data_IF_126875673249
#
_entry.id   IF_126875673249
#
_cell.length_a   1.000
_cell.length_b   1.000
_cell.length_c   1.000
_cell.angle_alpha   90.00
_cell.angle_beta   90.00
_cell.angle_gamma   90.00
#
_symmetry.space_group_name_H-M   'P 1'
#
loop_
_entity.id
_entity.type
_entity.pdbx_description
1 polymer ?
#
# COMPACT_ATOMS: atom_id res chain seq x y z
N UNK A 1 11.33 11.87 -58.18
CA UNK A 1 11.18 10.62 -58.54
C UNK A 1 12.88 9.98 -57.49
N UNK A 2 12.68 8.90 -56.84
CA UNK A 2 11.55 8.62 -56.12
C UNK A 2 12.38 7.27 -55.44
N UNK A 3 12.28 8.06 -53.83
CA UNK A 3 12.49 7.40 -52.83
C UNK A 3 11.30 6.19 -52.32
N UNK A 4 12.36 4.67 -52.33
CA UNK A 4 11.55 3.61 -51.70
C UNK A 4 11.43 3.98 -50.65
N UNK A 5 9.71 3.41 -49.82
CA UNK A 5 9.55 3.54 -48.70
C UNK A 5 9.82 2.07 -48.07
N UNK A 6 10.54 2.31 -46.96
CA UNK A 6 10.88 1.09 -46.38
C UNK A 6 9.74 0.33 -46.05
N UNK A 7 9.70 -1.31 -46.07
CA UNK A 7 9.07 -2.28 -45.32
C UNK A 7 8.67 -2.20 -44.29
N UNK A 8 7.31 -2.61 -43.60
CA UNK A 8 7.49 -2.42 -42.58
C UNK A 8 7.27 -3.75 -42.05
N UNK A 9 8.04 -3.75 -41.03
CA UNK A 9 8.09 -5.00 -40.49
C UNK A 9 6.80 -5.76 -39.74
N UNK A 10 6.99 -7.42 -39.82
CA UNK A 10 6.16 -7.95 -39.55
C UNK A 10 5.44 -7.89 -37.97
N UNK A 11 4.37 -7.41 -37.87
CA UNK A 11 3.88 -7.27 -36.46
C UNK A 11 3.85 -8.64 -35.42
N UNK A 12 4.26 -8.99 -34.31
CA UNK A 12 4.10 -10.35 -33.90
C UNK A 12 2.70 -10.07 -32.71
N UNK A 13 2.38 -11.57 -33.00
CA UNK A 13 0.71 -10.72 -32.16
C UNK A 13 1.30 -10.47 -30.63
N UNK A 14 0.91 -9.88 -29.77
CA UNK A 14 1.28 -10.41 -28.31
C UNK A 14 0.83 -11.39 -27.59
N UNK A 15 1.74 -12.04 -27.07
CA UNK A 15 1.48 -13.06 -26.40
C UNK A 15 0.83 -13.47 -25.25
N UNK A 16 0.01 -14.95 -24.79
CA UNK A 16 -1.00 -14.48 -23.46
C UNK A 16 -0.65 -13.73 -22.58
N UNK A 17 -1.65 -13.67 -21.58
CA UNK A 17 -1.27 -12.58 -20.45
C UNK A 17 -1.97 -12.01 -19.98
N UNK A 18 -2.20 -10.61 -18.86
CA UNK A 18 -2.63 -9.29 -18.22
C UNK A 18 -1.73 -8.26 -18.82
N UNK A 19 -2.86 -7.02 -19.16
CA UNK A 19 -2.68 -6.13 -19.86
C UNK A 19 -3.42 -5.12 -19.23
N UNK A 20 -2.83 -4.11 -19.34
CA UNK A 20 -3.28 -2.50 -18.72
C UNK A 20 -4.82 -1.94 -19.70
N UNK A 21 -5.85 -2.00 -19.07
CA UNK A 21 -6.89 -1.43 -19.83
C UNK A 21 -6.84 0.25 -19.86
N UNK A 22 -6.28 1.09 -19.55
CA UNK A 22 -6.46 1.96 -19.49
C UNK A 22 -6.78 2.89 -18.62
N UNK A 23 -8.15 2.61 -17.98
CA UNK A 23 -9.26 2.80 -17.10
C UNK A 23 -8.86 2.18 -15.80
N UNK A 24 -7.57 1.78 -15.26
CA UNK A 24 -6.77 1.40 -13.96
C UNK A 24 -7.43 0.36 -13.78
N UNK A 25 -7.92 -0.81 -14.40
CA UNK A 25 -7.89 -2.36 -14.32
C UNK A 25 -6.84 -2.97 -15.53
N UNK A 26 -6.43 -4.24 -15.02
CA UNK A 26 -6.21 -5.53 -16.09
C UNK A 26 -6.91 -6.18 -16.30
N UNK A 27 -7.09 -6.73 -18.21
CA UNK A 27 -7.42 -7.44 -18.54
C UNK A 27 -6.87 -8.50 -19.78
N UNK A 28 -7.23 -9.89 -19.94
CA UNK A 28 -6.50 -10.89 -19.92
C UNK A 28 -6.83 -10.98 -21.66
N UNK A 29 -5.56 -11.26 -22.15
CA UNK A 29 -5.35 -12.03 -23.50
C UNK A 29 -5.34 -13.13 -23.64
N UNK A 30 -5.86 -13.98 -24.38
CA UNK A 30 -5.31 -15.59 -24.62
C UNK A 30 -4.68 -15.90 -25.61
N UNK A 31 -3.59 -15.04 -26.44
CA UNK A 31 -3.25 -15.28 -27.20
C UNK A 31 -3.71 -14.76 -29.02
N UNK A 32 -4.56 -14.85 -28.90
CA UNK A 32 -5.95 -14.34 -30.46
C UNK A 32 -6.93 -13.81 -30.08
N UNK A 33 -7.01 -13.08 -28.51
CA UNK A 33 -8.11 -12.11 -28.57
C UNK A 33 -7.92 -11.94 -27.22
N UNK A 34 -9.07 -10.71 -26.41
CA UNK A 34 -9.04 -10.77 -25.44
C UNK A 34 -10.57 -11.34 -24.32
N UNK A 35 -10.07 -11.99 -23.53
CA UNK A 35 -11.07 -12.72 -22.49
C UNK A 35 -11.63 -11.23 -21.91
N UNK A 36 -13.42 -12.14 -21.25
CA UNK A 36 -13.88 -11.37 -20.27
C UNK A 36 -13.02 -10.76 -18.96
N UNK A 37 -12.11 -11.77 -18.40
CA UNK A 37 -11.50 -11.41 -17.25
C UNK A 37 -10.75 -10.01 -16.67
N UNK A 38 -11.13 -9.67 -16.18
CA UNK A 38 -10.18 -8.21 -15.97
C UNK A 38 -9.86 -8.08 -13.86
N UNK A 39 -8.61 -7.43 -13.49
CA UNK A 39 -8.61 -7.34 -12.32
C UNK A 39 -8.63 -5.76 -12.45
N UNK A 40 -9.57 -5.46 -11.03
CA UNK A 40 -9.35 -4.10 -10.72
C UNK A 40 -8.37 -4.08 -9.84
N UNK A 41 -7.29 -2.81 -9.91
CA UNK A 41 -6.46 -2.15 -9.12
C UNK A 41 -6.74 -1.57 -7.82
N UNK A 42 -7.57 -0.84 -8.12
CA UNK A 42 -8.56 0.32 -7.04
C UNK A 42 -9.25 -0.41 -5.87
N UNK A 43 -9.58 -1.59 -6.25
CA UNK A 43 -10.38 -2.21 -5.14
C UNK A 43 -9.23 -2.73 -3.80
N UNK A 44 -10.06 -2.47 -2.57
CA UNK A 44 -9.41 -2.83 -1.42
C UNK A 44 -9.61 -4.41 -1.41
N UNK A 45 -10.34 -5.32 -2.50
CA UNK A 45 -10.71 -7.04 -1.76
C UNK A 45 -11.06 -7.41 -3.06
N UNK A 46 -10.07 -7.92 -3.95
CA UNK A 46 -9.88 -8.31 -5.39
C UNK A 46 -10.48 -9.35 -5.79
N UNK A 47 -12.04 -8.85 -6.41
CA UNK A 47 -12.72 -10.80 -6.89
C UNK A 47 -12.64 -10.03 -8.25
N UNK A 48 -11.87 -11.15 -8.89
CA UNK A 48 -12.04 -11.53 -10.40
C UNK A 48 -13.40 -11.10 -10.85
N UNK A 49 -13.67 -10.31 -11.65
CA UNK A 49 -14.91 -9.80 -12.66
C UNK A 49 -14.77 -10.31 -14.12
N UNK A 50 -16.18 -10.63 -14.66
CA UNK A 50 -16.02 -11.14 -16.17
C UNK A 50 -17.03 -10.52 -17.35
N UNK A 51 -16.65 -8.87 -17.36
CA UNK A 51 -17.00 -8.36 -17.99
C UNK A 51 -16.32 -7.44 -18.92
N UNK A 52 -17.31 -7.37 -20.39
CA UNK A 52 -16.37 -6.75 -21.76
C UNK A 52 -16.00 -5.47 -21.72
N UNK A 53 -14.71 -5.52 -21.90
CA UNK A 53 -14.47 -4.06 -22.91
C UNK A 53 -12.61 -3.94 -23.30
N UNK A 54 -11.82 -3.47 -24.16
CA UNK A 54 -10.68 -3.74 -24.90
C UNK A 54 -9.99 -2.42 -23.93
N UNK A 55 -8.84 -1.98 -23.56
CA UNK A 55 -7.32 -2.78 -24.66
C UNK A 55 -6.12 -3.29 -23.82
N UNK A 56 -5.26 -2.60 -24.01
CA UNK A 56 -3.89 -3.64 -24.41
C UNK A 56 -2.74 -2.28 -23.77
N UNK A 57 -1.51 -2.83 -23.34
CA UNK A 57 -0.03 -3.23 -24.36
C UNK A 57 0.79 -4.48 -23.37
N UNK A 58 0.77 -5.66 -22.47
CA UNK A 58 2.07 -6.41 -22.16
C UNK A 58 1.76 -7.52 -21.04
N UNK A 59 2.22 -8.66 -21.16
CA UNK A 59 1.85 -10.00 -19.76
C UNK A 59 2.71 -9.74 -18.98
N UNK A 60 2.48 -9.63 -17.63
CA UNK A 60 2.73 -10.05 -16.18
C UNK A 60 3.43 -11.13 -15.98
N UNK A 61 4.26 -11.80 -16.71
CA UNK A 61 4.84 -13.17 -15.62
C UNK A 61 5.08 -13.41 -13.95
N UNK A 62 5.59 -14.65 -13.60
CA UNK A 62 5.61 -14.33 -12.13
C UNK A 62 7.41 -13.76 -12.20
N UNK A 63 6.78 -12.98 -11.09
CA UNK A 63 7.67 -10.87 -10.80
C UNK A 63 7.70 -10.00 -9.65
N UNK A 64 8.62 -9.45 -9.64
CA UNK A 64 7.77 -8.29 -8.32
C UNK A 64 7.74 -7.10 -9.53
N UNK A 65 6.63 -6.51 -9.21
CA UNK A 65 5.59 -5.75 -9.68
C UNK A 65 5.17 -4.66 -8.78
N UNK A 66 5.60 -3.39 -9.12
CA UNK A 66 4.97 -2.34 -8.52
C UNK A 66 3.36 -1.71 -8.46
N UNK A 67 2.93 -2.06 -6.66
CA UNK A 67 1.07 -2.32 -6.27
C UNK A 67 0.80 -0.38 -6.39
N UNK A 68 1.60 0.12 -6.64
CA UNK A 68 1.48 1.74 -7.01
C UNK A 68 0.97 2.37 -5.92
N UNK A 69 1.55 1.99 -4.81
CA UNK A 69 1.24 2.59 -3.18
C UNK A 69 2.83 2.46 -2.80
N UNK A 70 3.80 2.75 -3.95
CA UNK A 70 5.52 2.67 -3.13
C UNK A 70 6.05 1.34 -2.80
N UNK A 71 5.51 0.14 -2.89
CA UNK A 71 6.30 -1.02 -3.18
C UNK A 71 5.54 -2.03 -4.37
N UNK A 72 6.93 -3.13 -4.51
CA UNK A 72 6.35 -3.80 -4.70
C UNK A 72 6.12 -5.16 -4.24
N UNK A 73 4.99 -5.66 -5.20
CA UNK A 73 4.44 -7.27 -4.86
C UNK A 73 4.62 -7.91 -5.43
N UNK A 74 4.99 -9.54 -4.65
CA UNK A 74 4.94 -10.50 -5.96
C UNK A 74 4.01 -11.13 -6.42
N UNK A 75 3.96 -11.23 -7.75
CA UNK A 75 2.77 -11.99 -8.76
C UNK A 75 3.62 -13.23 -8.88
N UNK A 76 2.66 -14.68 -8.25
CA UNK A 76 2.95 -15.85 -8.60
C UNK A 76 3.01 -16.14 -10.22
N UNK A 77 2.05 -15.78 -10.91
CA UNK A 77 1.93 -15.85 -12.32
C UNK A 77 0.12 -16.36 -12.27
N UNK A 78 -0.17 -16.48 -10.63
CA UNK A 78 -1.37 -16.76 -10.64
C UNK A 78 -2.12 -15.70 -9.53
N UNK A 79 -1.89 -15.21 -8.78
CA UNK A 79 -1.86 -14.18 -7.62
C UNK A 79 -1.18 -13.44 -7.47
N UNK A 80 -1.75 -12.67 -6.25
CA UNK A 80 -0.59 -11.94 -5.80
C UNK A 80 -0.51 -12.52 -4.20
N UNK A 81 0.82 -12.64 -3.86
CA UNK A 81 1.20 -13.59 -2.59
C UNK A 81 1.26 -12.04 -1.27
N UNK A 82 1.30 -12.70 -0.41
CA UNK A 82 1.81 -11.94 0.65
C UNK A 82 3.54 -11.35 0.55
N UNK A 83 4.51 -11.63 -0.05
CA UNK A 83 5.68 -11.02 -0.43
C UNK A 83 5.71 -9.39 -0.91
N UNK A 84 6.31 -8.62 0.33
CA UNK A 84 6.26 -7.37 -0.42
C UNK A 84 7.77 -6.90 -0.36
N UNK A 85 8.35 -5.85 -1.35
CA UNK A 85 9.55 -5.56 -1.48
C UNK A 85 9.62 -3.87 -1.74
N UNK A 86 10.36 -3.24 -0.49
CA UNK A 86 10.22 -1.76 -0.79
C UNK A 86 11.53 -1.23 -1.36
N UNK A 87 11.60 -0.56 -2.08
CA UNK A 87 12.11 0.40 -3.15
C UNK A 87 13.54 0.58 -2.73
N UNK A 88 14.02 0.52 -1.26
CA UNK A 88 15.40 0.15 -0.82
C UNK A 88 15.75 1.55 0.17
N UNK A 89 15.27 2.60 -0.11
CA UNK A 89 15.30 3.66 1.29
C UNK A 89 14.93 3.38 2.60
N UNK A 90 14.58 2.29 2.65
CA UNK A 90 13.73 1.64 3.81
C UNK A 90 14.10 2.22 4.91
N UNK A 91 13.15 3.07 5.54
CA UNK A 91 12.92 3.23 7.09
C UNK A 91 12.46 2.98 7.79
N UNK A 92 12.48 1.58 8.43
CA UNK A 92 11.71 0.74 9.53
C UNK A 92 11.70 0.71 11.01
N UNK A 93 10.70 0.99 11.80
CA UNK A 93 10.29 1.32 13.14
C UNK A 93 8.85 0.55 13.61
N UNK A 94 9.15 -0.23 14.39
CA UNK A 94 7.98 -1.39 14.71
C UNK A 94 6.46 -1.56 13.70
N UNK A 95 7.71 -2.27 12.70
CA UNK A 95 6.45 -2.49 11.18
C UNK A 95 5.75 -1.23 10.58
N UNK A 96 5.73 -0.21 10.85
CA UNK A 96 6.38 1.00 10.19
C UNK A 96 6.96 1.17 9.08
N UNK A 97 6.76 0.89 8.01
CA UNK A 97 7.49 1.63 6.81
C UNK A 97 7.31 3.15 6.15
N UNK A 98 8.20 3.85 5.55
CA UNK A 98 7.73 4.73 4.51
C UNK A 98 8.67 4.35 3.43
N UNK A 99 8.01 4.57 2.34
CA UNK A 99 9.23 4.24 1.11
C UNK A 99 8.34 5.84 -0.07
N UNK A 100 9.02 6.54 -0.12
CA UNK A 100 9.17 7.92 -1.05
C UNK A 100 7.41 8.25 -0.46
N UNK A 101 6.77 8.83 -1.37
CA UNK A 101 5.45 9.29 -1.10
C UNK A 101 4.21 8.26 -0.16
N UNK A 102 4.39 7.20 0.07
CA UNK A 102 3.66 6.10 1.02
C UNK A 102 4.22 5.62 2.45
N UNK A 103 3.44 5.39 2.98
CA UNK A 103 3.73 5.05 4.41
C UNK A 103 2.58 3.63 5.03
N UNK A 104 3.34 2.82 5.22
CA UNK A 104 3.00 1.52 5.17
C UNK A 104 2.59 0.47 7.09
N UNK A 105 1.40 -0.18 7.15
CA UNK A 105 1.70 -0.65 8.22
C UNK A 105 1.09 -2.54 7.87
N UNK A 106 2.29 -2.91 7.53
CA UNK A 106 2.00 -4.56 6.94
C UNK A 106 1.16 -4.22 5.56
N UNK A 107 -0.12 -5.06 5.91
CA UNK A 107 -0.81 -4.63 4.80
C UNK A 107 -1.47 -3.43 4.42
N UNK A 108 -1.68 -2.59 5.28
CA UNK A 108 -1.80 -1.41 4.89
C UNK A 108 -1.10 -0.58 4.23
N UNK A 109 -1.96 0.59 3.49
CA UNK A 109 -0.73 1.71 3.18
C UNK A 109 -1.59 2.67 2.91
N UNK A 110 -1.50 4.38 2.83
CA UNK A 110 -1.63 5.39 2.72
C UNK A 110 -0.97 6.58 2.47
N UNK A 111 -1.11 7.53 1.69
CA UNK A 111 -0.07 8.75 1.16
C UNK A 111 0.37 9.26 2.40
N UNK A 112 2.12 9.50 2.68
CA UNK A 112 2.73 10.01 3.68
C UNK A 112 2.31 11.93 3.95
N UNK A 113 1.79 12.63 2.97
CA UNK A 113 1.47 13.92 3.09
C UNK A 113 0.14 14.16 3.56
N UNK A 114 -0.37 13.10 4.41
CA UNK A 114 -1.81 13.39 5.23
C UNK A 114 -1.69 12.87 6.55
N UNK A 115 0.20 12.51 6.58
CA UNK A 115 0.07 11.45 8.31
C UNK A 115 0.71 12.47 8.91
N UNK A 116 0.52 12.49 10.32
CA UNK A 116 1.19 12.91 11.52
C UNK A 116 1.71 11.81 12.56
N UNK A 117 2.92 11.81 12.98
CA UNK A 117 3.41 10.34 13.87
C UNK A 117 3.68 11.46 15.07
N UNK A 118 3.62 10.55 16.30
CA UNK A 118 3.61 11.08 17.49
C UNK A 118 3.98 9.58 18.12
N UNK A 119 4.59 9.77 19.87
CA UNK A 119 4.96 8.36 20.56
C UNK A 119 4.45 9.43 21.57
N UNK A 120 3.40 8.27 22.27
CA UNK A 120 2.14 7.86 23.45
C UNK A 120 2.41 6.86 24.41
N UNK A 121 2.47 7.20 25.70
CA UNK A 121 1.80 5.97 26.42
C UNK A 121 0.30 5.98 26.27
N UNK A 122 -0.07 4.36 26.21
CA UNK A 122 -1.02 3.77 26.27
C UNK A 122 -2.07 4.59 26.92
N UNK A 123 -1.72 5.10 28.44
CA UNK A 123 -2.59 6.13 29.35
C UNK A 123 -2.73 7.33 28.92
N UNK A 124 -2.21 7.99 28.17
CA UNK A 124 -2.68 8.69 27.02
C UNK A 124 -2.81 8.57 26.37
N UNK A 125 -3.21 7.74 25.42
CA UNK A 125 -4.17 7.09 24.33
C UNK A 125 -5.64 7.09 24.60
N UNK A 126 -5.94 6.35 25.62
CA UNK A 126 -6.53 5.88 26.00
C UNK A 126 -7.69 6.88 26.82
N UNK A 127 -7.14 7.88 27.05
CA UNK A 127 -7.78 9.44 27.61
C UNK A 127 -8.06 10.50 26.41
N UNK A 128 -7.72 10.20 24.92
CA UNK A 128 -7.81 10.60 24.14
C UNK A 128 -9.43 10.07 23.55
N UNK A 129 -10.22 10.96 23.75
CA UNK A 129 -11.94 10.97 22.68
C UNK A 129 -11.39 10.63 21.41
N UNK A 130 -10.70 11.16 20.82
CA UNK A 130 -10.45 10.64 19.15
C UNK A 130 -10.26 9.53 18.96
N UNK A 131 -8.69 8.82 19.68
CA UNK A 131 -8.45 7.56 19.38
C UNK A 131 -8.92 6.77 19.78
N UNK A 132 -10.01 6.92 20.83
CA UNK A 132 -11.01 5.70 21.11
C UNK A 132 -12.12 5.74 20.35
N UNK A 133 -12.79 7.09 19.22
CA UNK A 133 -14.00 7.11 18.65
C UNK A 133 -13.45 6.37 17.24
N UNK A 134 -11.95 6.40 17.07
CA UNK A 134 -11.18 5.83 15.79
C UNK A 134 -11.53 3.89 16.31
N UNK A 135 -11.46 3.67 16.71
CA UNK A 135 -11.72 2.02 17.46
C UNK A 135 -13.09 1.51 17.51
N UNK A 136 -14.23 2.84 17.61
CA UNK A 136 -15.38 2.68 17.32
C UNK A 136 -15.78 2.46 15.73
N UNK A 137 -15.04 3.31 15.18
CA UNK A 137 -15.71 3.61 13.59
C UNK A 137 -14.64 3.13 13.02
N UNK A 138 -13.88 1.57 13.96
CA UNK A 138 -13.14 0.73 13.26
C UNK A 138 -12.22 0.98 12.07
N UNK A 139 -11.55 2.40 12.23
CA UNK A 139 -10.42 2.93 11.63
C UNK A 139 -9.17 3.01 12.99
N UNK A 140 -8.88 2.11 13.37
CA UNK A 140 -8.02 1.94 13.98
C UNK A 140 -7.13 0.76 14.39
N UNK A 141 -5.57 0.15 13.94
CA UNK A 141 -4.88 -0.71 13.27
C UNK A 141 -3.91 -0.45 14.28
N UNK A 142 -3.68 -2.51 14.79
CA UNK A 142 -2.25 -2.39 15.22
C UNK A 142 -1.66 -3.80 14.88
N UNK A 143 -0.21 -4.11 15.51
CA UNK A 143 0.01 -5.16 14.45
C UNK A 143 -0.45 -7.01 14.19
N UNK A 144 -1.78 -6.75 14.86
CA UNK A 144 -2.64 -8.23 15.07
C UNK A 144 -4.06 -7.19 14.11
N UNK A 145 -3.87 -6.22 13.25
CA UNK A 145 -5.08 -5.84 12.68
C UNK A 145 -5.81 -4.98 13.71
N UNK A 146 -7.24 -5.10 12.70
CA UNK A 146 -7.91 -3.90 13.32
C UNK A 146 -8.77 -3.94 14.59
N UNK A 147 -8.37 -2.96 15.57
CA UNK A 147 -8.70 -2.87 16.90
C UNK A 147 -9.95 -2.21 17.08
N UNK A 148 -10.98 -3.19 17.24
CA UNK A 148 -11.86 -2.53 17.57
C UNK A 148 -12.28 -2.31 19.08
N UNK A 149 -13.49 -0.98 19.23
CA UNK A 149 -13.78 -0.41 20.70
C UNK A 149 -13.96 -2.10 22.24
N UNK A 150 -14.33 -3.37 21.52
CA UNK A 150 -14.40 -4.29 22.28
C UNK A 150 -12.79 -4.80 23.10
N UNK A 151 -11.92 -4.74 21.92
CA UNK A 151 -10.73 -5.23 22.15
C UNK A 151 -9.72 -3.83 22.49
N UNK A 152 -10.27 -2.47 22.44
CA UNK A 152 -9.33 -1.71 22.75
C UNK A 152 -8.18 -1.35 24.01
N UNK A 153 -8.91 -1.88 25.24
CA UNK A 153 -8.33 -2.72 26.30
C UNK A 153 -7.28 -2.83 26.45
N UNK A 154 -7.45 -4.25 25.70
CA UNK A 154 -6.91 -4.86 25.45
C UNK A 154 -5.70 -4.86 24.83
N UNK A 155 -5.62 -4.28 23.60
CA UNK A 155 -4.51 -4.04 23.12
C UNK A 155 -3.60 -2.82 23.25
N UNK A 156 -4.12 -2.05 24.03
CA UNK A 156 -3.47 -0.79 24.52
C UNK A 156 -2.90 -0.97 26.07
N UNK A 157 -1.62 -0.97 26.06
CA UNK A 157 -1.25 -1.29 27.55
C UNK A 157 -0.94 -0.26 28.38
N UNK A 158 -1.83 0.21 29.67
CA UNK A 158 -1.50 1.67 29.84
C UNK A 158 -0.12 1.89 30.10
N UNK A 159 0.71 1.27 30.61
CA UNK A 159 2.65 1.99 31.03
C UNK A 159 3.11 1.84 29.39
N UNK A 160 2.51 1.11 28.87
CA UNK A 160 3.35 0.94 27.09
C UNK A 160 3.49 2.31 26.34
N UNK A 161 4.34 2.39 25.57
CA UNK A 161 5.01 3.75 24.76
C UNK A 161 4.76 2.85 23.36
N UNK A 162 4.06 3.75 22.64
CA UNK A 162 3.62 3.42 21.15
C UNK A 162 3.84 4.55 20.07
N UNK A 163 3.92 3.99 19.24
CA UNK A 163 4.23 4.74 18.06
C UNK A 163 2.80 4.67 17.16
N UNK A 164 2.43 6.21 17.35
CA UNK A 164 0.97 6.48 16.51
C UNK A 164 1.37 7.19 14.93
N UNK A 165 0.29 6.55 14.33
CA UNK A 165 0.25 7.54 12.78
C UNK A 165 -0.69 7.74 12.72
N UNK A 166 -1.10 8.97 12.83
CA UNK A 166 -2.82 9.51 12.53
C UNK A 166 -2.73 10.26 10.54
N UNK A 167 -3.85 9.45 10.28
CA UNK A 167 -3.87 10.06 8.58
C UNK A 167 -5.26 9.98 7.97
N UNK A 168 -5.45 10.18 6.37
CA UNK A 168 -6.85 9.97 6.34
C UNK A 168 -7.17 8.51 5.71
N UNK A 169 -7.18 7.59 5.95
CA UNK A 169 -7.05 5.94 6.37
C UNK A 169 -7.56 6.18 7.83
N UNK A 170 -7.05 6.43 8.59
CA UNK A 170 -6.74 6.02 10.31
C UNK A 170 -5.99 6.24 10.65
N UNK A 171 -5.94 5.31 12.28
CA UNK A 171 -5.13 5.44 13.45
C UNK A 171 -4.23 4.57 13.14
N UNK A 172 -2.90 4.24 12.99
CA UNK A 172 -2.19 3.12 13.31
C UNK A 172 -1.18 3.20 14.41
N UNK A 173 -1.29 1.91 15.13
CA UNK A 173 -0.78 2.00 16.28
C UNK A 173 0.18 0.79 16.79
N UNK A 174 1.47 1.15 16.75
CA UNK A 174 2.79 -0.26 17.06
C UNK A 174 3.52 -0.10 18.43
N UNK A 175 3.23 -1.04 19.02
CA UNK A 175 3.62 -1.12 20.35
C UNK A 175 5.83 -1.00 20.28
N UNK A 176 5.93 -0.36 20.81
CA UNK A 176 7.77 -0.02 20.95
C UNK A 176 7.68 -1.16 21.69
N UNK A 177 9.40 -1.10 21.83
CA UNK A 177 9.83 -2.17 22.57
C UNK A 177 11.21 -1.88 23.40
N UNK A 178 11.79 -2.65 23.34
CA UNK A 178 13.49 -1.87 23.98
C UNK A 178 13.72 -1.20 23.05
N UNK A 179 13.51 -0.25 21.89
CA UNK A 179 13.82 0.82 21.30
C UNK A 179 14.21 1.93 21.70
N UNK A 180 15.58 2.66 21.27
CA UNK A 180 15.57 3.51 22.29
C UNK A 180 14.79 4.89 21.69
N UNK A 181 14.05 5.54 23.08
CA UNK A 181 13.37 7.08 22.94
C UNK A 181 13.62 8.07 22.15
N UNK A 182 14.89 7.86 21.87
CA UNK A 182 15.92 9.06 20.93
C UNK A 182 15.26 8.14 19.16
N UNK A 183 15.64 7.04 19.07
CA UNK A 183 15.44 6.35 17.66
C UNK A 183 13.70 6.60 17.37
N UNK A 184 12.99 6.71 18.13
CA UNK A 184 11.45 6.52 18.31
C UNK A 184 10.80 7.52 17.77
N UNK A 185 11.47 9.28 18.56
CA UNK A 185 11.44 10.62 18.17
C UNK A 185 12.16 10.91 16.85
N UNK A 186 13.12 10.27 16.59
CA UNK A 186 13.54 10.88 15.53
C UNK A 186 12.97 10.24 14.27
N UNK A 187 12.72 8.88 14.19
CA UNK A 187 11.36 8.43 13.17
C UNK A 187 10.45 9.15 13.12
N UNK A 188 9.75 9.57 14.10
CA UNK A 188 8.21 10.12 14.38
C UNK A 188 8.61 11.83 13.31
N UNK A 189 9.47 12.42 13.91
CA UNK A 189 10.23 13.60 13.58
C UNK A 189 10.30 13.91 11.69
N UNK A 190 10.95 12.25 11.58
CA UNK A 190 11.45 12.04 9.89
C UNK A 190 9.80 11.45 8.83
N UNK A 191 9.32 11.07 9.79
CA UNK A 191 7.60 11.38 9.33
C UNK A 191 6.81 12.17 8.87
N UNK A 192 6.74 12.90 9.85
CA UNK A 192 6.50 14.12 10.03
C UNK A 192 7.10 15.36 9.00
N UNK A 193 8.44 15.23 8.29
CA UNK A 193 9.30 16.15 7.59
C UNK A 193 9.33 15.64 6.60
N UNK A 194 8.72 14.32 6.18
CA UNK A 194 8.18 13.48 4.81
C UNK A 194 6.87 13.97 4.43
N UNK A 195 6.28 13.28 5.47
CA UNK A 195 4.50 14.64 5.38
C UNK A 195 4.49 15.76 4.79
N UNK A 196 5.29 16.70 5.55
CA UNK A 196 5.54 17.99 5.20
C UNK A 196 6.19 18.54 4.00
N UNK A 197 7.23 17.73 3.42
CA UNK A 197 7.40 17.59 2.05
C UNK A 197 6.58 17.55 0.54
N UNK A 198 6.23 16.29 1.37
CA UNK A 198 5.21 16.00 -0.04
C UNK A 198 3.82 16.44 -0.04
N UNK A 199 3.28 17.34 0.89
CA UNK A 199 1.90 17.76 0.82
C UNK A 199 2.37 19.28 0.02
N UNK A 200 3.23 19.73 -0.32
CA UNK A 200 3.59 20.86 -1.24
C UNK A 200 4.16 20.53 -2.31
N UNK A 201 4.58 19.05 -3.17
CA UNK A 201 4.91 19.19 -4.45
C UNK A 201 4.10 18.05 -4.83
#
# INVERSE_FOLDING_TARGET
MGTDPATPGTGAVPPAGWYDDGTGKQRWWDGSRWTDEYIDLRDRSTELRTDAGQPATGVAGPGWFDDQRGRRRWWDGRQWTAAVQYSGEEQELAGIVIDGRWIHFGELSQPVAGVEASIEQGSTLLSRPAFTSSAVQRRLWGPGGAITSRRLTKAIERPRTYLVITGEEGVWVSPLGEQTVSRSREFATWVNSSAQHYRYR
#
